data_IF_230257634033
#
_entry.id   IF_230257634033
#
_cell.length_a   1.000
_cell.length_b   1.000
_cell.length_c   1.000
_cell.angle_alpha   90.00
_cell.angle_beta   90.00
_cell.angle_gamma   90.00
#
_symmetry.space_group_name_H-M   'P 1'
#
loop_
_entity.id
_entity.type
_entity.pdbx_description
1 polymer ?
#
# COMPACT_ATOMS: atom_id res chain seq x y z
N UNK A 1 34.27 -10.16 -41.54
CA UNK A 1 34.44 -10.40 -40.50
C UNK A 1 32.99 -9.58 -40.19
N UNK A 2 32.16 -10.46 -39.38
CA UNK A 2 30.74 -9.87 -39.29
C UNK A 2 30.49 -10.08 -37.55
N UNK A 3 30.31 -8.94 -37.05
CA UNK A 3 29.75 -9.34 -35.70
C UNK A 3 28.14 -9.06 -35.55
N UNK A 4 27.70 -9.80 -34.97
CA UNK A 4 26.28 -10.14 -35.02
C UNK A 4 26.19 -9.39 -33.51
N UNK A 5 25.88 -8.33 -32.97
CA UNK A 5 25.26 -8.22 -31.98
C UNK A 5 24.22 -8.69 -31.63
N UNK A 6 24.10 -9.92 -30.57
CA UNK A 6 23.52 -10.48 -29.22
C UNK A 6 22.12 -9.38 -28.96
N UNK A 7 20.86 -9.57 -29.40
CA UNK A 7 19.58 -9.06 -28.83
C UNK A 7 19.46 -9.04 -27.34
N UNK A 8 19.73 -8.35 -26.90
CA UNK A 8 19.69 -8.50 -25.35
C UNK A 8 17.66 -8.47 -25.18
N UNK A 9 16.80 -9.51 -25.30
CA UNK A 9 15.62 -9.35 -24.90
C UNK A 9 15.47 -8.93 -23.80
N UNK A 10 14.98 -7.66 -23.06
CA UNK A 10 14.01 -7.53 -21.60
C UNK A 10 13.60 -8.76 -21.08
N UNK A 11 14.03 -9.05 -19.98
CA UNK A 11 13.16 -10.34 -19.55
C UNK A 11 12.00 -9.39 -18.99
N UNK A 12 10.97 -9.71 -19.73
CA UNK A 12 9.77 -9.35 -19.09
C UNK A 12 9.25 -10.42 -18.44
N UNK A 13 8.81 -9.94 -17.03
CA UNK A 13 8.28 -10.59 -16.21
C UNK A 13 7.08 -11.74 -16.56
N UNK A 14 7.50 -12.58 -16.68
CA UNK A 14 6.54 -13.71 -17.67
C UNK A 14 5.45 -13.55 -16.03
N UNK A 15 4.14 -13.86 -16.34
CA UNK A 15 3.28 -13.91 -14.79
C UNK A 15 3.81 -15.60 -14.41
N UNK A 16 4.01 -15.33 -13.87
CA UNK A 16 4.48 -16.94 -13.03
C UNK A 16 2.89 -17.51 -12.51
N UNK A 17 2.95 -18.95 -13.10
CA UNK A 17 1.90 -20.02 -13.56
C UNK A 17 1.63 -20.30 -11.87
N UNK A 18 0.34 -19.85 -10.84
CA UNK A 18 0.62 -20.09 -9.60
C UNK A 18 -0.09 -19.47 -8.38
N UNK A 19 -0.16 -18.42 -8.61
CA UNK A 19 -0.87 -17.21 -7.80
C UNK A 19 -1.14 -16.32 -8.45
N UNK A 20 -2.92 -16.28 -8.18
CA UNK A 20 -4.15 -15.08 -8.87
C UNK A 20 -3.85 -14.19 -7.97
N UNK A 21 -4.12 -13.01 -8.64
CA UNK A 21 -4.20 -11.38 -7.96
C UNK A 21 -4.54 -11.60 -7.07
N UNK A 22 -6.19 -11.98 -7.11
CA UNK A 22 -7.13 -12.21 -6.14
C UNK A 22 -6.26 -12.92 -4.83
N UNK A 23 -5.40 -13.51 -5.17
CA UNK A 23 -4.89 -14.72 -3.67
C UNK A 23 -3.77 -13.18 -3.10
N UNK A 24 -3.34 -12.72 -3.69
CA UNK A 24 -2.13 -11.85 -3.18
C UNK A 24 -2.93 -10.67 -2.65
N UNK A 25 -3.87 -9.83 -3.41
CA UNK A 25 -5.05 -9.16 -2.47
C UNK A 25 -5.34 -9.73 -1.18
N UNK A 26 -5.77 -10.58 -1.24
CA UNK A 26 -6.83 -11.55 0.00
C UNK A 26 -5.44 -11.64 0.72
N UNK A 27 -4.01 -12.22 0.76
CA UNK A 27 -3.26 -12.63 1.83
C UNK A 27 -2.43 -11.23 2.01
N UNK A 28 -3.01 -10.37 1.57
CA UNK A 28 -2.24 -8.11 1.70
C UNK A 28 -3.12 -8.23 2.77
N UNK A 29 -4.50 -8.21 2.68
CA UNK A 29 -5.82 -7.99 3.31
C UNK A 29 -5.06 -8.15 4.60
N UNK A 30 -5.38 -9.90 4.68
CA UNK A 30 -5.14 -10.55 6.00
C UNK A 30 -3.99 -9.93 6.61
N UNK A 31 -2.61 -9.79 5.99
CA UNK A 31 -1.34 -9.32 6.63
C UNK A 31 -1.92 -8.25 7.22
N UNK A 32 -2.19 -7.19 6.72
CA UNK A 32 -2.69 -6.04 7.26
C UNK A 32 -3.48 -5.64 8.26
N UNK A 33 -4.69 -6.82 8.42
CA UNK A 33 -5.45 -7.17 9.74
C UNK A 33 -5.20 -7.69 10.95
N UNK A 34 -3.59 -8.10 10.25
CA UNK A 34 -3.09 -9.07 11.74
C UNK A 34 -2.03 -8.36 12.23
N UNK A 35 -1.22 -7.19 11.36
CA UNK A 35 -0.09 -6.44 11.99
C UNK A 35 -0.27 -5.26 11.77
N UNK A 36 -1.36 -4.55 11.78
CA UNK A 36 -1.83 -3.11 11.53
C UNK A 36 -3.00 -3.13 12.73
N UNK A 37 -3.22 -2.07 13.59
CA UNK A 37 -4.31 -1.42 14.17
C UNK A 37 -5.12 -0.65 12.92
N UNK A 38 -6.42 -1.33 13.51
CA UNK A 38 -7.84 -0.88 12.36
C UNK A 38 -7.87 0.70 12.97
N UNK A 39 -8.01 1.51 12.57
CA UNK A 39 -8.60 3.11 13.58
C UNK A 39 -9.40 3.69 12.53
N UNK A 40 -10.04 2.83 11.05
CA UNK A 40 -10.88 3.60 10.77
C UNK A 40 -11.35 4.74 10.00
N UNK A 41 -11.81 5.25 10.21
CA UNK A 41 -11.95 6.73 9.57
C UNK A 41 -11.26 7.75 10.04
N UNK A 42 -10.62 7.41 11.89
CA UNK A 42 -9.97 8.40 12.57
C UNK A 42 -7.96 8.43 11.74
N UNK A 43 -7.60 7.76 10.57
CA UNK A 43 -6.72 7.14 10.07
C UNK A 43 -6.17 8.30 10.14
N UNK A 44 -6.33 9.52 9.95
CA UNK A 44 -5.81 10.95 9.42
C UNK A 44 -5.16 11.82 10.80
N UNK A 45 -6.73 11.23 11.62
CA UNK A 45 -6.17 12.16 12.85
C UNK A 45 -4.64 11.22 13.84
N UNK A 46 -5.49 10.04 13.47
CA UNK A 46 -3.97 9.26 14.42
C UNK A 46 -2.58 9.28 13.76
N UNK A 47 -2.60 9.49 12.39
CA UNK A 47 -1.39 9.37 11.86
C UNK A 47 -0.91 10.89 12.24
N UNK A 48 -1.69 12.09 12.09
CA UNK A 48 -0.96 13.26 12.53
C UNK A 48 -0.32 13.25 13.92
N UNK A 49 -1.15 12.36 14.99
CA UNK A 49 -0.58 12.78 16.10
C UNK A 49 0.57 11.68 16.47
N UNK A 50 0.75 10.57 15.39
CA UNK A 50 2.30 9.98 15.68
C UNK A 50 2.90 10.51 15.11
N UNK A 51 2.57 11.13 14.18
CA UNK A 51 4.04 12.09 13.30
C UNK A 51 4.86 13.39 14.15
N UNK A 52 3.67 14.02 14.99
CA UNK A 52 3.97 14.96 15.67
C UNK A 52 4.77 14.34 17.08
N UNK A 53 4.77 13.37 17.40
CA UNK A 53 4.70 13.00 18.88
C UNK A 53 3.87 12.50 19.87
N UNK A 54 2.62 13.03 19.88
CA UNK A 54 1.35 12.39 20.74
C UNK A 54 0.99 11.80 21.12
N UNK A 55 1.36 10.56 19.86
CA UNK A 55 0.67 9.35 20.34
C UNK A 55 1.87 8.03 20.00
N UNK A 56 2.12 7.23 20.61
CA UNK A 56 2.86 5.98 20.17
C UNK A 56 3.12 5.28 19.10
N UNK A 57 4.11 4.93 18.57
CA UNK A 57 4.79 4.98 17.13
C UNK A 57 3.95 3.38 17.25
N UNK A 58 3.00 3.45 16.07
CA UNK A 58 2.83 2.01 16.01
C UNK A 58 2.37 1.82 14.33
N UNK A 59 2.19 0.69 13.67
CA UNK A 59 1.55 0.15 12.59
C UNK A 59 -0.16 0.25 12.58
N UNK A 60 -0.60 1.28 11.67
CA UNK A 60 -2.38 1.80 11.72
C UNK A 60 -2.58 1.19 10.48
N UNK A 61 -3.98 0.98 10.23
CA UNK A 61 -4.80 1.30 8.57
C UNK A 61 -5.98 2.01 9.56
N UNK A 62 -6.76 2.38 7.99
CA UNK A 62 -8.24 3.25 7.56
C UNK A 62 -8.42 3.78 6.60
N UNK A 63 -9.13 4.56 6.64
CA UNK A 63 -9.72 5.64 5.38
C UNK A 63 -9.98 6.54 5.55
N UNK A 64 -9.57 7.52 4.43
CA UNK A 64 -9.37 8.96 4.72
C UNK A 64 -10.20 9.56 3.37
N UNK A 65 -10.88 10.71 3.95
CA UNK A 65 -11.70 11.48 2.46
C UNK A 65 -10.40 11.83 1.77
N UNK A 66 -10.70 12.41 0.82
CA UNK A 66 -9.45 13.42 -0.28
C UNK A 66 -8.87 14.57 0.60
N UNK A 67 -9.79 15.31 0.97
CA UNK A 67 -9.27 16.63 1.88
C UNK A 67 -8.16 16.27 3.28
N UNK A 68 -8.65 15.33 3.82
CA UNK A 68 -7.72 14.09 4.64
C UNK A 68 -6.11 14.01 3.94
N UNK A 69 -6.32 13.27 3.50
CA UNK A 69 -5.30 12.61 2.52
C UNK A 69 -4.38 13.76 1.45
N UNK A 70 -4.94 15.11 1.50
CA UNK A 70 -4.30 16.33 1.31
C UNK A 70 -3.35 16.91 2.38
N UNK A 71 -4.68 16.99 3.03
CA UNK A 71 -3.82 17.67 4.74
C UNK A 71 -2.47 16.56 5.32
N UNK A 72 -2.68 15.36 5.46
CA UNK A 72 -1.63 14.38 5.72
C UNK A 72 -0.40 14.56 4.79
N UNK A 73 -0.23 14.89 3.45
CA UNK A 73 0.35 15.45 2.29
C UNK A 73 1.24 16.98 2.78
N UNK A 74 0.79 17.34 3.03
CA UNK A 74 1.17 19.36 3.30
C UNK A 74 1.84 18.95 4.55
N UNK A 75 1.57 18.19 5.72
CA UNK A 75 2.08 17.94 6.78
C UNK A 75 3.45 17.18 6.73
N UNK A 76 3.27 16.58 5.56
CA UNK A 76 5.08 15.02 5.48
C UNK A 76 4.37 14.69 6.05
N UNK A 77 3.02 13.84 6.48
CA UNK A 77 3.03 12.42 7.03
C UNK A 77 3.18 11.36 5.31
N UNK A 78 3.87 10.68 5.70
CA UNK A 78 3.84 9.22 4.54
C UNK A 78 2.74 8.05 5.15
N UNK A 79 2.45 8.21 3.84
CA UNK A 79 0.99 7.23 4.05
C UNK A 79 1.10 6.08 2.36
N UNK A 80 0.30 5.27 2.30
CA UNK A 80 0.08 4.39 0.96
C UNK A 80 -1.30 4.49 0.91
N UNK A 81 -1.74 5.00 -0.27
CA UNK A 81 -3.18 4.67 -0.73
C UNK A 81 -3.77 3.23 -1.54
N UNK A 82 -3.53 2.13 -0.77
CA UNK A 82 -4.29 0.73 -1.51
C UNK A 82 -5.30 0.56 -2.35
N UNK A 83 -5.60 0.30 -3.58
CA UNK A 83 -6.38 0.04 -4.39
C UNK A 83 -7.02 -1.65 -4.03
N UNK A 84 -7.82 -0.84 -2.77
CA UNK A 84 -8.61 -2.51 -2.32
C UNK A 84 -10.01 -2.64 -3.09
N UNK A 85 -10.16 -3.58 -3.74
CA UNK A 85 -11.71 -3.08 -4.68
C UNK A 85 -12.50 -3.39 -3.19
N UNK A 86 -13.46 -3.18 -3.36
CA UNK A 86 -14.80 -3.47 -2.34
C UNK A 86 -15.32 -4.68 -2.52
N UNK A 87 -14.63 -5.85 -2.29
CA UNK A 87 -15.15 -6.97 -3.10
C UNK A 87 -15.95 -7.38 -1.52
N UNK A 88 -17.23 -6.35 -1.85
CA UNK A 88 -18.51 -6.87 -0.67
C UNK A 88 -19.22 -7.93 -1.43
N UNK A 89 -19.07 -9.12 -0.41
CA UNK A 89 -19.70 -10.56 -0.36
C UNK A 89 -21.21 -10.72 0.14
#
# INVERSE_FOLDING_TARGET
LAIMGKESQPSGMAPQPGVSALKILREMKDFIHKNFDDVGADFAEVALRIHHGEEEKRNIHGTTTQSEEETLRDEGVPFIKLPIPEFDA
#
